data_IF_856303736388
#
_entry.id   IF_856303736388
#
_cell.length_a   1.000
_cell.length_b   1.000
_cell.length_c   1.000
_cell.angle_alpha   90.00
_cell.angle_beta   90.00
_cell.angle_gamma   90.00
#
_symmetry.space_group_name_H-M   'P 1'
#
loop_
_entity.id
_entity.type
_entity.pdbx_description
1 polymer ?
#
# COMPACT_ATOMS: atom_id res chain seq x y z
N UNK A 1 14.00 -11.90 4.67
CA UNK A 1 13.10 -11.24 4.44
C UNK A 1 14.56 -10.24 4.07
N UNK A 2 14.73 -9.44 2.56
CA UNK A 2 14.92 -8.33 2.77
C UNK A 2 14.27 -7.35 1.66
N UNK A 3 14.09 -6.50 2.94
CA UNK A 3 12.92 -5.89 2.68
C UNK A 3 13.50 -4.29 2.70
N UNK A 4 13.35 -3.37 1.82
CA UNK A 4 14.19 -1.98 1.80
C UNK A 4 12.84 -1.62 2.96
N UNK A 5 14.17 -1.01 4.10
CA UNK A 5 14.05 0.12 5.24
C UNK A 5 14.31 1.28 5.12
N UNK A 6 14.43 1.70 4.04
CA UNK A 6 14.14 2.85 3.33
C UNK A 6 12.73 3.74 3.42
N UNK A 7 11.81 2.77 2.45
CA UNK A 7 10.65 3.39 2.28
C UNK A 7 10.05 3.13 3.48
N UNK A 8 9.21 4.19 3.77
CA UNK A 8 8.03 4.41 4.61
C UNK A 8 6.46 3.82 4.55
N UNK A 9 5.72 4.03 5.74
CA UNK A 9 3.98 3.79 5.16
C UNK A 9 4.04 4.93 4.14
N UNK A 10 2.79 4.97 3.64
CA UNK A 10 1.96 6.10 3.26
C UNK A 10 1.02 5.90 3.71
N UNK A 11 0.62 7.18 4.26
CA UNK A 11 -1.62 7.47 4.46
C UNK A 11 -1.99 7.63 3.42
N UNK A 12 -3.33 7.33 3.38
CA UNK A 12 -4.12 7.65 2.13
C UNK A 12 -4.46 9.56 2.72
N UNK A 13 -4.59 9.69 1.77
CA UNK A 13 -5.61 10.98 1.94
C UNK A 13 -6.47 11.16 0.77
N UNK A 14 -7.84 11.44 1.45
CA UNK A 14 -8.85 11.21 0.72
C UNK A 14 -9.16 12.52 -0.17
N UNK A 15 -8.60 13.56 -0.37
CA UNK A 15 -8.76 14.65 -0.81
C UNK A 15 -7.61 14.27 -2.07
N UNK A 16 -7.03 13.51 -2.28
CA UNK A 16 -5.59 13.17 -3.11
C UNK A 16 -5.22 11.87 -3.50
N UNK A 17 -6.03 11.26 -4.53
CA UNK A 17 -6.46 9.90 -5.50
C UNK A 17 -4.94 9.24 -4.99
N UNK A 18 -3.65 9.93 -5.77
CA UNK A 18 -2.83 9.00 -5.61
C UNK A 18 -1.75 8.90 -4.41
N UNK A 19 -2.50 9.38 -3.08
CA UNK A 19 -2.01 8.84 -1.86
C UNK A 19 -2.59 7.33 -1.83
N UNK A 20 -3.69 7.03 -2.34
CA UNK A 20 -4.68 5.68 -1.99
C UNK A 20 -3.16 4.74 -3.08
N UNK A 21 -3.07 4.72 -3.87
CA UNK A 21 -2.16 4.64 -4.86
C UNK A 21 -0.82 3.65 -4.03
N UNK A 22 0.12 4.88 -3.74
CA UNK A 22 1.18 5.10 -2.80
C UNK A 22 1.13 4.48 -1.28
N UNK A 23 -0.04 4.11 -0.55
CA UNK A 23 -0.57 3.17 0.48
C UNK A 23 -0.64 2.30 -0.07
N UNK A 24 -1.11 2.10 -0.84
CA UNK A 24 -1.13 0.31 -1.31
C UNK A 24 0.33 -0.17 -1.83
N UNK A 25 0.92 0.55 -2.38
CA UNK A 25 2.30 -0.06 -2.52
C UNK A 25 2.74 -0.68 -1.64
N UNK A 26 3.29 0.73 -0.89
CA UNK A 26 3.99 0.60 0.23
C UNK A 26 3.09 -0.43 1.48
N UNK A 27 1.92 -0.78 1.75
CA UNK A 27 1.39 -1.56 2.60
C UNK A 27 1.64 -2.66 1.88
N UNK A 28 1.42 -3.04 0.31
CA UNK A 28 1.72 -4.65 0.05
C UNK A 28 3.25 -4.71 0.00
N UNK A 29 4.07 -4.23 -0.25
CA UNK A 29 5.63 -4.21 -0.02
C UNK A 29 5.54 -4.88 1.59
N UNK A 30 4.95 -4.14 2.70
CA UNK A 30 5.13 -4.51 4.17
C UNK A 30 4.10 -6.12 4.71
N UNK A 31 3.07 -6.30 3.65
CA UNK A 31 2.26 -7.40 4.18
C UNK A 31 2.45 -8.69 5.21
N UNK A 32 3.78 -9.54 4.97
CA UNK A 32 4.71 -9.87 5.32
C UNK A 32 5.15 -9.28 7.11
N UNK A 33 5.64 -8.26 7.22
CA UNK A 33 6.17 -7.62 8.42
C UNK A 33 5.35 -7.11 9.05
N UNK A 34 3.55 -6.67 8.62
CA UNK A 34 2.32 -6.73 9.05
C UNK A 34 1.77 -8.17 9.74
N UNK A 35 2.04 -9.15 9.43
CA UNK A 35 1.83 -10.28 9.60
C UNK A 35 2.99 -10.98 10.83
N UNK A 36 4.02 -10.74 10.76
CA UNK A 36 5.38 -10.96 11.58
C UNK A 36 4.86 -10.10 13.06
N UNK A 37 4.91 -8.54 12.80
CA UNK A 37 4.21 -7.81 14.04
C UNK A 37 3.25 -8.08 14.69
N UNK A 38 1.89 -8.68 14.39
CA UNK A 38 1.17 -9.33 15.16
C UNK A 38 1.32 -10.47 16.03
N UNK A 39 2.47 -11.21 15.64
CA UNK A 39 3.24 -12.02 16.39
C UNK A 39 3.99 -11.53 17.75
N UNK A 40 4.50 -10.69 17.60
CA UNK A 40 5.30 -9.44 18.80
C UNK A 40 4.17 -8.77 19.53
N UNK A 41 3.12 -8.36 18.80
CA UNK A 41 2.49 -7.22 19.70
C UNK A 41 0.83 -7.62 19.63
N UNK A 42 0.45 -8.56 20.86
CA UNK A 42 -0.42 -8.70 20.52
C UNK A 42 -1.71 -7.50 20.65
N UNK A 43 -1.59 -6.52 20.78
CA UNK A 43 -2.38 -5.29 20.86
C UNK A 43 -2.68 -4.87 19.44
N UNK A 44 -1.74 -5.06 18.27
CA UNK A 44 -2.11 -5.04 17.15
C UNK A 44 -2.77 -6.07 16.50
N UNK A 45 -4.53 -5.70 16.73
CA UNK A 45 -5.64 -6.40 16.16
C UNK A 45 -6.31 -6.50 15.23
N UNK A 46 -5.26 -4.73 14.42
CA UNK A 46 -6.34 -4.90 12.75
C UNK A 46 -5.17 -5.46 11.92
N UNK A 47 -5.36 -6.49 11.34
CA UNK A 47 -4.50 -7.15 10.39
C UNK A 47 -5.86 -7.78 9.47
N UNK A 48 -5.71 -7.49 8.01
CA UNK A 48 -6.81 -7.60 7.10
C UNK A 48 -6.48 -9.36 6.65
N UNK A 49 -7.58 -10.39 6.55
CA UNK A 49 -7.79 -11.64 5.97
C UNK A 49 -6.95 -11.37 4.62
N UNK A 50 -7.02 -12.77 4.63
CA UNK A 50 -6.26 -13.56 3.61
C UNK A 50 -7.12 -12.75 2.14
N UNK A 51 -8.44 -12.85 1.87
CA UNK A 51 -9.09 -12.19 0.63
C UNK A 51 -9.31 -11.26 0.68
N UNK A 52 -9.09 -9.86 1.42
CA UNK A 52 -9.00 -8.79 1.55
C UNK A 52 -7.56 -8.43 1.12
N UNK A 53 -6.57 -9.67 1.80
CA UNK A 53 -5.38 -8.76 0.86
C UNK A 53 -5.51 -8.86 -0.70
N UNK A 54 -6.21 -10.18 -1.14
CA UNK A 54 -6.13 -9.93 -2.51
C UNK A 54 -6.90 -9.62 -2.93
N UNK A 55 -8.17 -8.83 -2.61
CA UNK A 55 -8.84 -7.64 -2.74
C UNK A 55 -8.31 -6.36 -3.21
N UNK A 56 -7.64 -5.91 -2.21
CA UNK A 56 -6.58 -5.05 -2.14
C UNK A 56 -5.48 -5.48 -3.16
N UNK A 57 -4.77 -6.72 -3.68
CA UNK A 57 -3.87 -6.97 -4.73
C UNK A 57 -4.73 -6.53 -6.15
N UNK A 58 -6.06 -6.69 -6.06
CA UNK A 58 -6.62 -6.65 -7.61
C UNK A 58 -7.10 -5.17 -7.88
N UNK A 59 -7.41 -4.74 -6.57
CA UNK A 59 -7.49 -2.73 -6.14
C UNK A 59 -6.43 -2.12 -6.98
N UNK A 60 -4.70 -2.09 -6.39
CA UNK A 60 -3.74 -1.53 -6.34
C UNK A 60 -3.20 -1.80 -8.03
N UNK A 61 -3.64 -2.82 -8.36
CA UNK A 61 -3.44 -3.15 -10.01
C UNK A 61 -4.19 -2.51 -10.69
N UNK A 62 -5.68 -1.98 -10.75
CA UNK A 62 -6.66 -1.40 -11.04
C UNK A 62 -6.09 -0.27 -10.98
N UNK A 63 -5.64 0.69 -9.96
CA UNK A 63 -5.60 2.28 -9.87
C UNK A 63 -4.10 2.38 -10.80
N UNK A 64 -3.47 1.20 -10.54
CA UNK A 64 -1.99 1.67 -10.88
C UNK A 64 -1.82 2.30 -12.41
N UNK A 65 -2.93 1.96 -13.61
CA UNK A 65 -3.07 2.55 -14.81
C UNK A 65 -3.88 3.87 -14.61
N UNK A 66 -4.21 4.20 -13.38
CA UNK A 66 -4.72 5.98 -13.22
C UNK A 66 -3.37 6.40 -12.79
N UNK A 67 -2.63 6.08 -11.94
CA UNK A 67 -1.11 6.47 -11.49
C UNK A 67 -0.65 6.97 -12.47
N UNK A 68 -0.04 5.69 -13.43
CA UNK A 68 0.69 5.86 -14.48
C UNK A 68 0.30 7.24 -15.22
N UNK A 69 -0.63 7.03 -16.06
CA UNK A 69 -1.59 8.04 -17.00
C UNK A 69 -1.30 9.33 -15.95
N UNK A 70 -1.70 9.54 -14.96
CA UNK A 70 -1.38 10.84 -13.86
C UNK A 70 0.16 11.46 -14.00
N UNK A 71 0.94 10.37 -13.75
CA UNK A 71 2.40 10.56 -14.13
C UNK A 71 2.42 11.51 -15.30
N UNK A 72 2.29 10.71 -16.37
CA UNK A 72 1.94 11.29 -17.67
C UNK A 72 1.55 12.98 -17.85
N UNK A 73 0.49 12.76 -17.55
CA UNK A 73 -0.42 14.31 -17.56
C UNK A 73 0.30 15.25 -16.65
N UNK A 74 1.22 14.73 -15.41
CA UNK A 74 1.56 15.54 -14.14
C UNK A 74 2.55 16.51 -14.94
N UNK A 75 3.38 16.39 -16.21
CA UNK A 75 4.20 16.61 -16.98
C UNK A 75 4.63 17.75 -16.07
N UNK A 76 5.53 17.99 -16.07
CA UNK A 76 6.53 19.72 -15.09
C UNK A 76 6.66 20.38 -16.54
N UNK A 77 6.23 21.36 -16.14
CA UNK A 77 6.56 22.91 -16.82
C UNK A 77 8.35 23.13 -16.43
#
# INVERSE_FOLDING_TARGET
MNVDTRKGLTLDVATRWNSTYLMFESTLLYKDIFQRYKEYNLGFIWLPIEEEWESSEKIYEFISYFYDATLVFSGTT
#
